data_IF_157316921950
#
_entry.id   IF_157316921950
#
_cell.length_a   1.000
_cell.length_b   1.000
_cell.length_c   1.000
_cell.angle_alpha   90.00
_cell.angle_beta   90.00
_cell.angle_gamma   90.00
#
_symmetry.space_group_name_H-M   'P 1'
#
loop_
_entity.id
_entity.type
_entity.pdbx_description
1 polymer ?
#
# COMPACT_ATOMS: atom_id res chain seq x y z
N UNK A 1 24.44 12.32 44.28
CA UNK A 1 23.24 12.64 43.56
C UNK A 1 23.33 11.66 41.95
N UNK A 2 22.87 10.34 41.78
CA UNK A 2 23.06 9.74 40.23
C UNK A 2 21.73 10.32 39.63
N UNK A 3 22.54 11.31 38.86
CA UNK A 3 21.12 11.40 37.27
C UNK A 3 21.40 10.17 36.78
N UNK A 4 20.33 9.43 36.75
CA UNK A 4 20.03 8.34 36.08
C UNK A 4 19.81 8.88 34.28
N UNK A 5 20.75 8.47 33.53
CA UNK A 5 20.64 9.15 32.19
C UNK A 5 19.43 8.27 31.75
N UNK A 6 18.30 9.24 31.74
CA UNK A 6 17.59 8.08 30.59
C UNK A 6 17.72 7.92 29.12
N UNK A 7 17.64 6.75 28.87
CA UNK A 7 18.18 6.74 27.39
C UNK A 7 16.99 6.67 26.62
N UNK A 8 17.43 7.89 25.88
CA UNK A 8 16.71 8.27 24.88
C UNK A 8 16.66 7.18 23.82
N UNK A 9 14.73 6.96 23.77
CA UNK A 9 14.97 5.49 22.75
C UNK A 9 14.36 6.43 21.65
N UNK A 10 14.62 6.68 20.39
CA UNK A 10 14.02 6.71 19.46
C UNK A 10 12.61 6.73 19.08
N UNK A 11 11.68 7.45 19.02
CA UNK A 11 10.44 6.84 18.67
C UNK A 11 9.87 5.70 17.92
N UNK A 12 9.02 4.98 18.12
CA UNK A 12 8.72 3.84 17.24
C UNK A 12 8.17 4.54 15.89
N UNK A 13 9.03 3.68 14.61
CA UNK A 13 8.53 4.49 13.37
C UNK A 13 8.60 3.61 12.22
N UNK A 14 7.75 3.84 11.17
CA UNK A 14 7.86 3.15 9.87
C UNK A 14 9.17 2.60 8.88
N UNK A 15 9.92 1.73 9.10
CA UNK A 15 10.68 1.47 8.44
C UNK A 15 10.58 1.35 7.07
N UNK A 16 9.65 0.15 6.36
CA UNK A 16 9.49 -0.04 5.33
C UNK A 16 7.49 -0.43 5.00
N UNK A 17 7.40 0.08 3.86
CA UNK A 17 6.31 0.09 3.29
C UNK A 17 6.05 1.76 2.96
N UNK A 18 4.38 2.10 2.83
CA UNK A 18 3.20 1.12 2.85
C UNK A 18 3.57 -0.09 1.63
N UNK A 19 3.14 -1.13 1.64
CA UNK A 19 2.72 -2.21 0.46
C UNK A 19 1.24 -2.20 0.51
N UNK A 20 0.64 -2.23 -0.75
CA UNK A 20 -0.90 -2.32 -0.77
C UNK A 20 -1.08 -3.64 -1.31
N UNK A 21 -1.84 -4.21 -1.21
CA UNK A 21 -2.41 -6.16 -1.22
C UNK A 21 -3.40 -6.78 -1.58
N UNK A 22 -3.92 -7.65 -1.78
CA UNK A 22 -5.36 -8.42 -1.69
C UNK A 22 -6.35 -7.56 -2.19
N UNK A 23 -6.25 -6.86 -2.67
CA UNK A 23 -7.27 -5.92 -3.49
C UNK A 23 -9.11 -6.63 -4.10
N UNK A 24 -9.98 -6.05 -3.43
CA UNK A 24 -11.23 -6.46 -3.81
C UNK A 24 -12.07 -5.15 -3.62
N UNK A 25 -13.20 -5.44 -4.38
CA UNK A 25 -14.70 -4.56 -4.30
C UNK A 25 -14.62 -3.54 -3.18
N UNK A 26 -14.32 -4.38 -1.87
CA UNK A 26 -14.67 -3.64 -0.77
C UNK A 26 -13.80 -3.82 0.38
N UNK A 27 -12.71 -3.80 -0.27
CA UNK A 27 -11.04 -3.98 0.84
C UNK A 27 -9.95 -3.85 0.06
N UNK A 28 -8.74 -3.16 1.26
CA UNK A 28 -7.11 -4.07 0.64
C UNK A 28 -6.66 -4.05 2.22
N UNK A 29 -5.18 -4.56 2.02
CA UNK A 29 -4.69 -5.06 2.60
C UNK A 29 -3.38 -3.68 2.60
N UNK A 30 -2.56 -3.04 4.11
CA UNK A 30 -1.99 -2.47 3.08
C UNK A 30 -0.67 -2.54 4.65
N UNK A 31 -0.06 -3.22 3.94
CA UNK A 31 1.51 -3.95 5.20
C UNK A 31 2.57 -2.44 5.30
N UNK A 32 3.29 -2.96 6.34
CA UNK A 32 4.11 -2.00 7.16
C UNK A 32 4.88 -2.53 7.78
N UNK A 33 6.31 -2.36 7.81
CA UNK A 33 7.21 -2.89 9.54
C UNK A 33 7.65 -1.27 10.28
N UNK A 34 7.74 -1.57 11.09
CA UNK A 34 8.16 -0.83 11.98
C UNK A 34 9.20 -0.87 12.80
N UNK A 35 9.92 0.04 13.19
CA UNK A 35 11.47 -0.16 14.02
C UNK A 35 11.66 -1.13 15.51
N UNK A 36 10.74 -1.48 16.05
CA UNK A 36 10.00 -2.18 16.90
C UNK A 36 8.93 -2.61 17.21
N UNK A 37 8.65 -3.46 18.00
CA UNK A 37 7.09 -3.61 18.31
C UNK A 37 6.19 -2.59 18.73
N UNK A 38 5.17 -2.94 18.16
CA UNK A 38 3.97 -1.69 18.58
C UNK A 38 3.11 -1.96 17.51
N UNK A 39 2.11 -1.01 16.78
CA UNK A 39 1.24 -0.77 16.16
C UNK A 39 1.05 0.54 15.76
N UNK A 40 0.16 0.27 13.83
CA UNK A 40 0.56 1.37 13.48
C UNK A 40 -1.47 1.53 13.21
N UNK A 41 -1.78 2.61 12.47
CA UNK A 41 -3.08 2.66 11.64
C UNK A 41 -2.82 3.44 10.63
N UNK A 42 -3.98 3.40 9.82
CA UNK A 42 -4.23 3.44 8.33
C UNK A 42 -5.79 4.36 8.21
N UNK A 43 -5.34 5.69 8.09
CA UNK A 43 -6.33 6.63 7.80
C UNK A 43 -6.53 7.03 6.45
N UNK A 44 -7.87 7.42 6.03
CA UNK A 44 -8.06 7.03 4.69
C UNK A 44 -9.50 7.35 4.44
N UNK A 45 -9.44 7.42 2.95
CA UNK A 45 -10.73 8.84 2.51
C UNK A 45 -10.45 9.02 0.96
N UNK A 46 -11.76 9.12 0.45
CA UNK A 46 -12.43 9.64 -1.26
C UNK A 46 -11.52 10.69 -1.59
N UNK A 47 -11.17 11.72 -0.78
CA UNK A 47 -10.64 13.39 -1.00
C UNK A 47 -9.38 13.31 -0.69
N UNK A 48 -8.47 13.92 -1.28
CA UNK A 48 -6.91 14.02 -1.28
C UNK A 48 -7.11 14.30 0.72
N UNK A 49 -6.40 14.54 1.12
CA UNK A 49 -6.24 15.25 2.28
C UNK A 49 -7.19 15.16 3.66
N UNK A 50 -8.29 14.12 3.53
CA UNK A 50 -9.75 14.25 4.07
C UNK A 50 -9.81 12.97 4.14
N UNK A 51 -9.51 12.42 5.19
CA UNK A 51 -9.15 10.74 5.87
C UNK A 51 -10.74 11.01 6.92
N UNK A 52 -11.60 10.21 6.64
CA UNK A 52 -12.79 10.36 6.82
C UNK A 52 -12.78 8.84 7.73
N UNK A 53 -12.12 8.35 7.36
CA UNK A 53 -12.37 6.47 8.41
C UNK A 53 -10.90 6.21 8.81
N UNK A 54 -10.76 5.31 9.51
CA UNK A 54 -9.62 4.64 10.16
C UNK A 54 -9.33 3.08 9.83
N UNK A 55 -8.45 2.31 9.69
CA UNK A 55 -8.32 0.77 9.74
C UNK A 55 -8.19 0.73 11.53
N UNK A 56 -8.65 -0.34 12.11
CA UNK A 56 -8.12 -0.61 13.15
C UNK A 56 -6.49 -0.83 13.56
N UNK A 57 -6.31 -1.10 14.58
CA UNK A 57 -4.66 -0.90 14.89
C UNK A 57 -4.28 -2.05 14.05
N UNK A 58 -2.86 -2.26 13.15
CA UNK A 58 -2.07 -3.11 12.53
C UNK A 58 -1.02 -3.45 13.74
N UNK A 59 -1.08 -4.84 14.41
CA UNK A 59 0.08 -4.85 15.43
C UNK A 59 1.64 -5.19 14.56
N UNK A 60 2.35 -4.91 15.14
CA UNK A 60 4.12 -5.54 14.87
C UNK A 60 4.69 -5.89 15.94
N UNK A 61 5.08 -7.33 15.28
CA UNK A 61 5.57 -8.33 16.92
C UNK A 61 6.96 -8.79 16.09
N UNK A 62 7.82 -8.81 17.13
CA UNK A 62 9.25 -9.36 17.04
C UNK A 62 9.91 -10.31 16.09
N UNK A 63 8.50 -11.14 16.68
CA UNK A 63 8.68 -13.34 15.89
C UNK A 63 8.33 -12.92 14.28
N UNK A 64 7.81 -12.06 14.16
CA UNK A 64 7.20 -11.45 13.06
C UNK A 64 8.45 -10.62 12.32
N UNK A 65 9.46 -9.82 12.54
CA UNK A 65 10.52 -9.08 11.91
C UNK A 65 9.60 -7.93 11.74
N UNK A 66 8.69 -7.10 12.94
CA UNK A 66 8.23 -5.92 13.26
C UNK A 66 7.26 -5.63 12.34
N UNK A 67 6.76 -6.65 11.67
CA UNK A 67 5.35 -6.19 10.57
C UNK A 67 4.15 -6.81 10.94
N UNK A 68 3.52 -6.10 10.27
CA UNK A 68 1.93 -6.04 10.19
C UNK A 68 1.24 -5.40 9.20
N UNK A 69 -0.56 -5.62 9.24
CA UNK A 69 -1.14 -5.71 8.11
C UNK A 69 -2.32 -5.02 9.07
N UNK A 70 -2.47 -3.93 7.46
CA UNK A 70 -3.99 -3.40 8.40
C UNK A 70 -4.81 -3.58 6.84
N UNK A 71 -6.21 -3.99 7.38
CA UNK A 71 -7.07 -4.49 6.94
C UNK A 71 -7.88 -3.08 6.91
N UNK A 72 -8.12 -2.72 5.14
CA UNK A 72 -9.11 -1.50 5.27
C UNK A 72 -10.36 -2.24 4.30
N UNK A 73 -11.97 -1.82 5.32
CA UNK A 73 -12.64 -2.44 4.68
C UNK A 73 -14.12 -2.18 4.86
N UNK A 74 -15.16 -1.73 4.66
CA UNK A 74 -16.04 -1.21 3.95
C UNK A 74 -16.24 -0.10 3.34
N UNK A 75 -14.94 -0.33 2.12
CA UNK A 75 -14.65 0.07 0.81
C UNK A 75 -15.93 0.28 -0.07
N UNK A 76 -16.26 1.28 -1.40
CA UNK A 76 -16.88 1.36 -2.26
C UNK A 76 -16.25 0.68 -3.65
N UNK A 77 -16.68 -0.10 -4.61
CA UNK A 77 -16.16 -0.76 -5.54
C UNK A 77 -15.71 0.40 -6.52
N UNK A 78 -14.75 0.49 -7.14
CA UNK A 78 -14.16 1.16 -8.60
C UNK A 78 -14.25 2.60 -8.24
N UNK A 79 -13.52 2.86 -6.98
CA UNK A 79 -13.35 4.00 -6.01
C UNK A 79 -12.25 4.09 -5.97
N UNK A 80 -11.77 5.34 -6.27
CA UNK A 80 -10.13 6.34 -5.61
C UNK A 80 -10.32 6.09 -4.11
N UNK A 81 -9.43 5.69 -3.21
CA UNK A 81 -9.06 6.39 -1.98
C UNK A 81 -7.66 6.51 -2.01
N UNK A 82 -7.40 7.73 -0.90
CA UNK A 82 -6.23 8.35 -0.68
C UNK A 82 -6.03 7.71 0.94
N UNK A 83 -4.72 7.38 1.27
CA UNK A 83 -4.31 7.00 2.21
C UNK A 83 -3.02 7.70 3.33
N UNK A 84 -3.14 7.49 4.16
CA UNK A 84 -1.72 7.62 4.84
C UNK A 84 -1.75 6.70 6.21
N UNK A 85 -0.34 6.13 6.74
CA UNK A 85 -0.09 5.20 8.08
C UNK A 85 0.50 6.51 8.52
N UNK A 86 -0.16 6.34 9.99
CA UNK A 86 0.02 6.33 11.08
C UNK A 86 0.71 5.94 12.03
N UNK A 87 1.68 6.22 12.77
CA UNK A 87 2.00 5.61 14.32
C UNK A 87 2.50 6.45 15.58
N UNK A 88 1.84 6.29 16.54
CA UNK A 88 1.43 7.29 17.63
C UNK A 88 1.12 8.58 17.06
N UNK A 89 0.01 8.55 16.44
CA UNK A 89 -0.56 9.60 15.79
C UNK A 89 0.29 10.88 14.65
N UNK A 90 1.70 10.37 14.39
CA UNK A 90 2.56 11.19 13.74
C UNK A 90 1.74 10.31 12.30
N UNK A 91 2.02 10.79 10.91
CA UNK A 91 2.39 10.46 9.69
C UNK A 91 3.66 9.72 9.34
N UNK A 92 3.66 8.64 8.69
CA UNK A 92 4.41 7.89 8.31
C UNK A 92 4.70 7.69 6.65
N UNK A 93 5.75 8.00 6.24
CA UNK A 93 6.04 7.02 4.62
C UNK A 93 4.98 8.27 3.91
N UNK A 94 5.29 8.76 2.31
CA UNK A 94 4.23 9.15 1.75
C UNK A 94 2.50 8.65 1.49
N UNK A 95 1.97 9.77 1.97
CA UNK A 95 0.68 9.92 1.22
C UNK A 95 0.33 8.83 -0.15
N UNK A 96 -0.21 8.03 -0.17
CA UNK A 96 -0.99 7.09 -1.34
C UNK A 96 -2.08 6.97 -1.69
N UNK A 97 -2.66 6.00 -2.60
CA UNK A 97 -3.65 6.16 -3.59
C UNK A 97 -3.91 4.73 -3.63
N UNK A 98 -4.96 4.37 -3.95
CA UNK A 98 -5.59 2.74 -4.74
C UNK A 98 -6.74 3.69 -5.47
N UNK A 99 -7.27 1.93 -6.24
CA UNK A 99 -8.48 1.77 -6.66
C UNK A 99 -8.80 0.84 -6.41
N UNK A 100 -10.10 0.60 -5.60
CA UNK A 100 -10.57 -0.87 -5.11
C UNK A 100 -10.94 -1.52 -6.55
N UNK A 101 -11.21 -2.23 -6.72
CA UNK A 101 -11.88 -3.00 -8.08
C UNK A 101 -13.67 -3.17 -7.62
N UNK A 102 -13.73 -2.89 -9.59
CA UNK A 102 -15.40 -2.85 -9.31
C UNK A 102 -15.74 -4.35 -8.85
N UNK A 103 -17.03 -4.24 -8.74
CA UNK A 103 -18.27 -4.99 -8.34
C UNK A 103 -18.78 -5.79 -9.23
N UNK A 104 -18.80 -6.89 -9.19
CA UNK A 104 -19.15 -7.84 -9.90
C UNK A 104 -20.57 -7.53 -10.38
N UNK A 105 -21.34 -7.03 -9.39
CA UNK A 105 -22.69 -6.85 -9.75
C UNK A 105 -23.12 -5.54 -10.20
N UNK A 106 -22.30 -4.31 -10.37
CA UNK A 106 -22.11 -2.89 -11.00
C UNK A 106 -21.89 -3.31 -12.40
N UNK A 107 -21.09 -4.45 -12.15
CA UNK A 107 -20.34 -4.72 -13.52
C UNK A 107 -21.24 -6.02 -15.22
N UNK A 108 -22.09 -5.92 -14.76
CA UNK A 108 -23.00 -7.13 -14.72
C UNK A 108 -23.53 -6.46 -16.20
N UNK A 109 -23.40 -7.02 -17.58
CA UNK A 109 -23.85 -6.95 -18.66
C UNK A 109 -24.42 -8.36 -19.42
N UNK A 110 -25.60 -8.20 -19.49
CA UNK A 110 -26.48 -9.51 -20.11
C UNK A 110 -25.63 -10.15 -20.93
N UNK A 111 -25.46 -10.01 -22.18
CA UNK A 111 -25.03 -9.93 -23.43
C UNK A 111 -23.49 -10.23 -23.06
N UNK A 112 -22.36 -9.46 -22.54
CA UNK A 112 -21.03 -9.78 -22.93
C UNK A 112 -20.64 -10.29 -21.61
N UNK A 113 -20.53 -9.94 -20.81
CA UNK A 113 -20.32 -10.30 -18.80
C UNK A 113 -21.49 -10.80 -18.30
N UNK A 114 -22.34 -11.71 -18.10
CA UNK A 114 -23.73 -11.96 -17.68
C UNK A 114 -22.90 -11.89 -15.82
N UNK A 115 -22.08 -12.39 -15.53
CA UNK A 115 -21.66 -12.77 -14.02
C UNK A 115 -20.71 -11.52 -13.85
N UNK A 116 -20.65 -10.38 -14.53
CA UNK A 116 -19.90 -9.23 -13.93
C UNK A 116 -18.46 -9.60 -13.57
N UNK A 117 -18.22 -9.97 -14.05
CA UNK A 117 -16.12 -10.70 -13.72
C UNK A 117 -15.46 -10.37 -13.99
N UNK A 118 -14.27 -10.11 -13.82
CA UNK A 118 -12.41 -9.61 -14.59
C UNK A 118 -13.03 -7.96 -15.32
N UNK A 119 -13.62 -7.39 -14.58
CA UNK A 119 -13.48 -5.57 -15.22
C UNK A 119 -12.66 -4.98 -14.61
N UNK A 120 -11.21 -5.58 -14.01
CA UNK A 120 -10.58 -4.52 -14.06
C UNK A 120 -9.24 -4.51 -14.74
N UNK A 121 -8.34 -3.52 -14.75
CA UNK A 121 -7.45 -3.14 -15.28
C UNK A 121 -6.27 -3.34 -14.45
N UNK A 122 -5.21 -4.10 -14.82
CA UNK A 122 -3.56 -4.37 -14.58
C UNK A 122 -2.40 -4.00 -15.36
N UNK A 123 -1.24 -3.73 -14.40
CA UNK A 123 -0.01 -3.70 -15.23
C UNK A 123 0.71 -4.96 -14.56
N UNK A 124 1.11 -5.76 -15.85
CA UNK A 124 2.75 -6.86 -15.26
C UNK A 124 3.98 -6.15 -15.76
N UNK A 125 4.96 -6.46 -14.63
CA UNK A 125 6.31 -6.53 -14.89
C UNK A 125 6.65 -7.47 -14.56
N UNK A 126 8.00 -7.37 -14.82
CA UNK A 126 9.31 -8.40 -14.61
C UNK A 126 10.76 -8.09 -14.53
N UNK A 127 12.03 -8.16 -13.98
CA UNK A 127 13.02 -7.90 -14.56
C UNK A 127 13.42 -6.51 -14.20
N UNK A 128 13.00 -5.64 -13.52
CA UNK A 128 13.62 -4.65 -12.44
C UNK A 128 15.06 -4.14 -12.39
N UNK A 129 15.94 -4.71 -13.67
CA UNK A 129 17.54 -4.74 -12.92
C UNK A 129 17.75 -3.19 -12.46
N UNK A 130 18.34 -3.17 -11.13
CA UNK A 130 18.21 -1.83 -10.69
C UNK A 130 19.67 -1.28 -10.49
N UNK A 131 20.55 -2.27 -10.67
CA UNK A 131 21.66 -2.44 -10.86
C UNK A 131 22.50 -1.26 -11.81
N UNK A 132 23.33 -0.58 -10.79
CA UNK A 132 23.89 1.40 -11.40
C UNK A 132 25.00 0.86 -12.68
N UNK A 133 25.50 -0.06 -12.49
CA UNK A 133 26.48 -0.86 -13.25
C UNK A 133 26.54 -1.39 -14.78
N UNK A 134 24.84 -2.17 -14.50
CA UNK A 134 24.74 -3.12 -15.53
C UNK A 134 22.97 -2.92 -15.65
N UNK A 135 22.26 -2.35 -15.28
CA UNK A 135 20.71 -1.67 -15.42
C UNK A 135 20.91 -0.04 -15.71
N UNK A 136 19.32 0.27 -15.62
CA UNK A 136 19.26 1.48 -14.94
C UNK A 136 18.93 2.09 -14.09
N UNK A 137 19.85 1.68 -13.11
CA UNK A 137 20.44 2.51 -11.53
C UNK A 137 18.87 2.11 -10.83
N UNK A 138 18.55 2.88 -9.76
CA UNK A 138 17.46 2.64 -8.72
C UNK A 138 16.46 3.39 -8.59
N UNK A 139 16.62 4.23 -10.30
CA UNK A 139 15.39 4.87 -10.31
C UNK A 139 15.03 4.62 -12.12
N UNK A 140 14.16 3.51 -12.05
CA UNK A 140 13.25 3.31 -13.17
C UNK A 140 12.78 4.55 -14.04
N UNK A 141 12.79 4.68 -15.75
CA UNK A 141 11.87 5.76 -15.55
C UNK A 141 10.33 5.09 -16.05
N UNK A 142 10.41 4.12 -15.94
CA UNK A 142 9.44 3.63 -16.54
C UNK A 142 8.06 3.36 -14.82
N UNK A 143 8.71 3.31 -13.90
CA UNK A 143 7.91 3.43 -12.72
C UNK A 143 7.26 5.02 -12.90
N UNK A 144 7.77 6.16 -13.07
CA UNK A 144 7.57 7.44 -13.04
C UNK A 144 6.57 7.49 -14.08
N UNK A 145 7.20 6.87 -15.63
CA UNK A 145 5.77 7.08 -16.21
C UNK A 145 4.82 6.14 -16.42
N UNK A 146 4.85 4.79 -15.27
CA UNK A 146 3.28 4.17 -15.02
C UNK A 146 2.58 5.39 -14.07
N UNK A 147 3.13 5.18 -12.93
CA UNK A 147 3.24 6.65 -12.01
C UNK A 147 2.07 7.60 -12.53
N UNK A 148 2.90 8.39 -13.40
CA UNK A 148 2.11 9.35 -14.40
C UNK A 148 0.86 8.89 -14.89
N UNK A 149 0.79 8.33 -15.93
CA UNK A 149 0.11 7.81 -16.76
C UNK A 149 -1.20 7.24 -16.54
N UNK A 150 -0.47 5.82 -15.57
CA UNK A 150 -0.96 4.82 -15.18
C UNK A 150 -1.92 4.43 -14.03
N UNK A 151 -1.55 5.46 -13.04
CA UNK A 151 -1.85 4.97 -11.57
C UNK A 151 -3.23 5.26 -11.15
N UNK A 152 -3.94 6.10 -12.03
CA UNK A 152 -5.09 6.86 -11.94
C UNK A 152 -6.14 5.38 -12.81
N UNK A 153 -5.89 4.55 -13.42
CA UNK A 153 -6.74 3.41 -14.94
C UNK A 153 -6.23 2.39 -14.35
N UNK A 154 -5.20 1.69 -13.61
CA UNK A 154 -4.64 0.88 -13.15
C UNK A 154 -5.50 0.06 -11.90
N UNK A 155 -6.14 -1.01 -11.42
CA UNK A 155 -6.32 -1.46 -9.98
C UNK A 155 -5.33 -2.00 -9.27
N UNK A 156 -4.20 -2.89 -10.08
CA UNK A 156 -2.74 -3.42 -9.37
C UNK A 156 -2.29 -3.89 -10.74
N UNK A 157 -0.78 -3.73 -9.82
CA UNK A 157 0.79 -4.49 -10.82
C UNK A 157 0.61 -5.82 -10.36
N UNK A 158 1.00 -6.81 -11.28
CA UNK A 158 1.92 -7.89 -10.82
C UNK A 158 3.37 -7.47 -10.85
N UNK A 159 4.03 -8.06 -10.35
CA UNK A 159 6.06 -7.91 -10.43
C UNK A 159 6.02 -9.75 -10.64
N UNK A 160 6.22 -10.32 -11.52
CA UNK A 160 6.31 -11.56 -11.94
C UNK A 160 7.59 -12.15 -12.25
N UNK A 161 8.54 -11.95 -10.78
CA UNK A 161 9.83 -12.16 -10.44
C UNK A 161 10.97 -11.01 -11.16
N UNK A 162 12.53 -11.22 -10.77
CA UNK A 162 13.83 -10.72 -10.93
C UNK A 162 12.92 -9.14 -10.13
N UNK A 163 12.73 -9.44 -9.48
CA UNK A 163 12.70 -7.76 -8.87
C UNK A 163 13.97 -7.13 -8.40
N UNK A 164 14.87 -7.83 -7.67
CA UNK A 164 16.70 -7.58 -7.19
C UNK A 164 17.16 -8.28 -8.38
N UNK A 165 18.46 -7.49 -8.68
CA UNK A 165 19.57 -8.10 -9.06
C UNK A 165 20.90 -7.50 -8.50
N UNK A 166 22.01 -8.64 -7.66
CA UNK A 166 23.00 -8.14 -7.41
C UNK A 166 23.99 -8.01 -8.50
#
# INVERSE_FOLDING_TARGET
LFLKAQAYRDPIRLTHGPMLGKPTSSSVAVWGRTSEPGEFIVKFGTKPSQSTHSSLPAKTEIDRDNTGVANLTGLKGDTRYYYQIFVKDNPHGLPGTFLTLPSAEESRNPEHNPKGLFNFRFEVGSCANQNPLHGIGHRSPVYENLNQDWADKTHFHIMNGDCLYE
#
